data_IF_454007022258
#
_entry.id   IF_454007022258
#
_cell.length_a   1.000
_cell.length_b   1.000
_cell.length_c   1.000
_cell.angle_alpha   90.00
_cell.angle_beta   90.00
_cell.angle_gamma   90.00
#
_symmetry.space_group_name_H-M   'P 1'
#
loop_
_entity.id
_entity.type
_entity.pdbx_description
1 polymer ?
#
# COMPACT_ATOMS: atom_id res chain seq x y z
N UNK A 1 15.32 6.40 18.43
CA UNK A 1 13.97 7.05 16.99
C UNK A 1 12.51 8.19 17.61
N UNK A 2 12.32 8.15 19.12
CA UNK A 2 11.47 8.47 19.24
C UNK A 2 11.48 10.01 19.43
N UNK A 3 13.18 10.55 19.74
CA UNK A 3 13.22 11.85 19.84
C UNK A 3 13.34 12.68 19.06
N UNK A 4 13.72 12.29 17.34
CA UNK A 4 13.74 12.63 15.92
C UNK A 4 11.94 12.63 15.59
N UNK A 5 11.77 11.82 15.80
CA UNK A 5 10.16 12.32 15.69
C UNK A 5 9.21 13.48 16.76
N UNK A 6 9.54 13.19 17.83
CA UNK A 6 9.00 14.64 18.65
C UNK A 6 9.86 15.90 18.20
N UNK A 7 10.75 15.47 18.16
CA UNK A 7 11.63 16.94 17.40
C UNK A 7 10.87 17.77 16.29
N UNK A 8 10.72 16.92 14.85
CA UNK A 8 9.82 17.52 13.94
C UNK A 8 8.06 17.51 14.03
N UNK A 9 7.72 17.10 15.45
CA UNK A 9 6.43 17.18 15.51
C UNK A 9 6.31 18.72 16.20
N UNK A 10 7.71 19.29 17.37
CA UNK A 10 7.52 20.56 18.36
C UNK A 10 7.79 21.39 16.96
N UNK A 11 8.64 21.10 16.16
CA UNK A 11 8.70 21.87 15.09
C UNK A 11 8.49 22.54 13.83
N UNK A 12 7.31 21.73 13.70
CA UNK A 12 5.54 21.70 12.55
C UNK A 12 4.76 22.41 13.84
N UNK A 13 4.96 21.79 15.08
CA UNK A 13 3.64 22.57 15.83
C UNK A 13 4.08 24.15 16.34
N UNK A 14 5.34 24.47 16.21
CA UNK A 14 5.94 26.12 16.36
C UNK A 14 5.73 26.69 15.57
N UNK A 15 5.77 25.82 13.91
CA UNK A 15 5.51 26.42 12.88
C UNK A 15 3.93 26.93 12.01
N UNK A 16 3.48 26.31 12.69
CA UNK A 16 2.00 27.00 12.34
C UNK A 16 1.87 25.49 11.14
N UNK A 17 2.61 25.21 10.69
CA UNK A 17 2.34 24.06 9.36
C UNK A 17 0.94 23.14 9.37
N UNK A 18 0.36 23.26 8.73
CA UNK A 18 -0.89 22.01 8.71
C UNK A 18 -0.07 20.96 8.70
N UNK A 19 -0.83 19.99 9.26
CA UNK A 19 -0.70 18.75 9.53
C UNK A 19 -1.90 17.66 8.27
N UNK A 20 -1.42 17.50 7.18
CA UNK A 20 -2.80 17.05 6.26
C UNK A 20 -3.05 15.69 6.47
N UNK A 21 -2.00 14.66 6.80
CA UNK A 21 -2.23 12.74 6.81
C UNK A 21 -1.06 12.11 8.15
N UNK A 22 -1.92 11.38 9.08
CA UNK A 22 -0.95 10.87 9.86
C UNK A 22 -0.73 9.17 9.39
N UNK A 23 0.58 9.02 8.90
CA UNK A 23 0.84 7.74 7.84
C UNK A 23 1.30 6.83 9.18
N UNK A 24 0.97 5.57 9.29
CA UNK A 24 1.67 3.89 9.57
C UNK A 24 2.03 4.05 8.34
N UNK A 25 3.19 4.08 8.65
CA UNK A 25 4.88 3.16 7.40
C UNK A 25 5.82 3.00 8.16
N UNK A 26 7.00 2.66 7.73
CA UNK A 26 8.15 2.32 8.31
C UNK A 26 9.15 1.30 7.59
N UNK A 27 9.91 0.81 9.02
CA UNK A 27 10.81 -0.08 8.80
C UNK A 27 10.16 -0.99 8.92
N UNK A 28 9.01 -1.69 8.93
CA UNK A 28 8.77 -2.74 9.16
C UNK A 28 7.09 -3.08 9.06
N UNK A 29 6.70 -4.13 8.70
CA UNK A 29 4.71 -3.70 8.94
C UNK A 29 4.09 -3.55 9.76
N UNK A 30 3.37 -2.31 9.72
CA UNK A 30 2.41 -1.91 11.11
C UNK A 30 1.30 -2.85 11.53
N UNK A 31 0.86 -3.52 10.41
CA UNK A 31 -0.15 -4.45 10.69
C UNK A 31 0.21 -5.87 11.45
N UNK A 32 1.76 -5.89 11.77
CA UNK A 32 2.36 -7.10 12.43
C UNK A 32 2.48 -6.80 13.99
N UNK A 33 2.01 -5.48 14.21
CA UNK A 33 1.92 -5.45 15.73
C UNK A 33 0.79 -5.68 16.85
N UNK A 34 0.80 -6.52 17.56
CA UNK A 34 0.24 -7.67 17.94
C UNK A 34 -1.18 -6.39 18.73
N UNK A 35 -1.08 -5.37 19.30
CA UNK A 35 -1.83 -4.38 19.34
C UNK A 35 -2.60 -3.53 18.56
N UNK A 36 -2.04 -3.85 16.92
CA UNK A 36 -2.51 -2.80 15.86
C UNK A 36 -3.97 -2.40 15.64
N UNK A 37 -5.08 -2.85 16.58
CA UNK A 37 -6.49 -2.44 16.10
C UNK A 37 -6.41 -1.32 17.75
N UNK A 38 -5.99 -1.59 18.51
CA UNK A 38 -6.01 -0.93 20.02
C UNK A 38 -4.98 0.83 19.40
N UNK A 39 -4.02 0.26 18.86
CA UNK A 39 -2.96 1.61 18.66
C UNK A 39 -3.76 2.97 17.52
N UNK A 40 -4.76 1.88 16.25
CA UNK A 40 -5.21 2.69 15.26
C UNK A 40 -6.55 2.99 15.81
N UNK A 41 -7.65 2.51 17.25
CA UNK A 41 -8.53 3.12 18.02
C UNK A 41 -8.12 4.59 19.13
N UNK A 42 -7.36 4.04 19.66
CA UNK A 42 -6.28 5.41 20.23
C UNK A 42 -5.96 6.51 19.48
N UNK A 43 -4.85 6.38 17.92
CA UNK A 43 -4.65 7.45 17.09
C UNK A 43 -6.04 7.85 16.33
N UNK A 44 -6.89 7.58 16.64
CA UNK A 44 -7.92 8.07 15.88
C UNK A 44 -8.91 9.10 16.57
N UNK A 45 -8.95 8.09 17.98
CA UNK A 45 -9.44 9.56 19.07
C UNK A 45 -8.60 10.69 19.46
N UNK A 46 -7.18 10.47 19.47
CA UNK A 46 -6.61 11.81 19.19
C UNK A 46 -6.37 12.82 18.27
N UNK A 47 -6.46 11.97 17.17
CA UNK A 47 -6.90 13.08 15.83
C UNK A 47 -8.09 13.81 15.87
N UNK A 48 -9.13 13.54 16.09
CA UNK A 48 -10.57 13.64 16.60
C UNK A 48 -10.40 14.90 17.90
N UNK A 49 -10.03 14.70 18.34
CA UNK A 49 -9.71 15.49 19.76
C UNK A 49 -8.97 16.94 19.20
N UNK A 50 -7.41 16.66 18.66
CA UNK A 50 -6.51 17.51 18.17
C UNK A 50 -6.46 18.27 17.12
N UNK A 51 -6.74 17.11 15.85
CA UNK A 51 -6.30 17.17 14.73
C UNK A 51 -8.00 16.93 13.85
N UNK A 52 -8.87 17.26 13.95
CA UNK A 52 -10.09 16.40 13.49
C UNK A 52 -10.31 16.67 12.24
N UNK A 53 -9.09 17.22 11.18
CA UNK A 53 -9.01 17.86 9.80
C UNK A 53 -8.27 16.28 9.05
N UNK A 54 -7.36 15.86 10.20
CA UNK A 54 -6.65 15.11 9.65
C UNK A 54 -6.82 13.76 9.04
N UNK A 55 -6.34 12.84 8.40
CA UNK A 55 -6.60 11.55 7.65
C UNK A 55 -5.63 11.09 8.23
N UNK A 56 -5.78 9.61 8.94
CA UNK A 56 -5.08 8.81 8.84
C UNK A 56 -5.05 7.24 7.91
N UNK A 57 -3.34 7.15 7.71
CA UNK A 57 -3.46 6.59 6.51
C UNK A 57 -2.61 5.13 6.80
N UNK A 58 -2.65 4.37 6.57
CA UNK A 58 -1.74 3.25 6.53
C UNK A 58 -1.25 2.50 5.29
N UNK A 59 -0.11 1.95 5.58
CA UNK A 59 0.90 1.45 4.06
C UNK A 59 0.92 0.14 4.73
N UNK A 60 0.63 -0.93 4.04
CA UNK A 60 0.86 -1.99 4.48
C UNK A 60 1.14 -3.14 2.92
N UNK A 61 1.74 -4.38 3.64
CA UNK A 61 2.40 -5.28 2.71
C UNK A 61 0.96 -6.65 2.43
N UNK A 62 -0.21 -5.97 3.31
CA UNK A 62 -1.10 -6.96 3.00
C UNK A 62 -0.93 -8.50 3.41
N UNK A 63 0.47 -8.58 4.53
CA UNK A 63 0.85 -9.76 4.72
C UNK A 63 -0.25 -10.36 6.12
N UNK A 64 -0.63 -9.45 6.53
CA UNK A 64 -1.49 -9.66 7.98
C UNK A 64 -2.93 -9.48 7.63
N UNK A 65 -3.56 -9.02 6.91
CA UNK A 65 -5.14 -8.97 6.79
C UNK A 65 -5.50 -9.95 6.66
N UNK A 66 -5.35 -11.54 6.75
CA UNK A 66 -5.92 -12.69 7.17
C UNK A 66 -6.67 -12.60 8.58
N UNK A 67 -5.93 -11.26 9.24
CA UNK A 67 -6.67 -11.47 10.90
C UNK A 67 -7.45 -10.29 10.80
N UNK A 68 -8.93 -11.38 11.75
CA UNK A 68 -9.97 -9.98 11.69
C UNK A 68 -9.79 -8.31 12.26
N UNK A 69 -9.21 -8.66 13.37
CA UNK A 69 -8.29 -7.69 14.00
C UNK A 69 -8.02 -6.43 13.15
N UNK A 70 -7.03 -6.82 11.96
CA UNK A 70 -6.21 -5.99 11.07
C UNK A 70 -7.31 -5.28 10.30
N UNK A 71 -7.75 -6.21 9.70
CA UNK A 71 -8.71 -5.38 9.04
C UNK A 71 -9.97 -5.25 9.61
N UNK A 72 -10.40 -5.07 10.66
CA UNK A 72 -10.88 -4.30 11.88
C UNK A 72 -10.85 -2.38 11.76
N UNK A 73 -8.97 -2.96 12.28
CA UNK A 73 -8.55 -1.64 11.97
C UNK A 73 -8.37 -1.18 10.96
N UNK A 74 -8.19 -1.25 9.99
CA UNK A 74 -7.79 -0.97 8.31
C UNK A 74 -9.44 -0.40 7.92
N UNK A 75 -10.41 -0.68 8.62
CA UNK A 75 -11.83 0.03 8.11
C UNK A 75 -12.13 1.03 8.84
N UNK A 76 -11.20 1.44 9.79
CA UNK A 76 -11.46 2.48 10.71
C UNK A 76 -10.61 4.05 10.15
N UNK A 77 -9.24 3.74 9.04
CA UNK A 77 -8.53 4.70 8.49
C UNK A 77 -9.13 4.84 7.09
N UNK A 78 -8.94 6.15 7.04
CA UNK A 78 -9.09 7.25 5.84
C UNK A 78 -8.34 6.63 4.31
N UNK A 79 -7.39 6.34 4.55
CA UNK A 79 -6.72 5.57 4.08
C UNK A 79 -5.61 4.04 3.70
N UNK A 80 -6.81 3.46 3.77
CA UNK A 80 -6.36 1.81 3.71
C UNK A 80 -5.65 1.54 2.30
N UNK A 81 -4.30 1.84 2.64
CA UNK A 81 -3.09 1.66 1.28
C UNK A 81 -2.27 0.13 1.55
N UNK A 82 -2.44 -0.79 0.78
CA UNK A 82 -2.38 -2.10 0.48
C UNK A 82 -1.49 -2.40 -0.71
N UNK A 83 -0.63 -3.34 -0.04
CA UNK A 83 0.24 -3.48 -1.72
C UNK A 83 -0.13 -4.70 -2.27
N UNK A 84 -0.63 -4.72 -3.59
CA UNK A 84 -0.43 -5.74 -4.58
C UNK A 84 0.55 -5.70 -5.90
N UNK A 85 1.42 -6.20 -5.82
CA UNK A 85 2.51 -5.77 -7.05
C UNK A 85 2.46 -6.35 -8.12
N UNK A 86 1.70 -7.56 -7.70
CA UNK A 86 1.50 -9.12 -8.49
C UNK A 86 0.46 -10.05 -8.37
N UNK A 87 0.03 -11.10 -9.09
CA UNK A 87 -0.67 -11.92 -8.75
C UNK A 87 0.01 -13.17 -9.09
N UNK A 88 1.49 -13.35 -9.43
CA UNK A 88 2.16 -14.40 -10.03
C UNK A 88 3.00 -14.84 -8.51
N UNK A 89 2.61 -16.06 -8.07
CA UNK A 89 3.20 -16.34 -6.92
C UNK A 89 4.99 -16.97 -7.00
N UNK A 90 5.98 -17.01 -8.19
CA UNK A 90 6.61 -17.21 -8.48
C UNK A 90 7.23 -15.81 -8.45
N UNK A 91 7.24 -14.89 -9.01
CA UNK A 91 7.46 -13.69 -8.32
C UNK A 91 7.29 -13.25 -7.23
N UNK A 92 6.49 -13.19 -6.46
CA UNK A 92 5.91 -13.00 -4.78
C UNK A 92 7.11 -13.39 -4.27
N UNK A 93 7.21 -14.59 -4.73
CA UNK A 93 8.27 -15.54 -3.89
C UNK A 93 9.64 -14.76 -3.87
N UNK A 94 10.20 -14.43 -4.70
CA UNK A 94 11.55 -13.92 -5.71
C UNK A 94 11.53 -12.64 -5.09
N UNK A 95 10.17 -11.84 -4.82
CA UNK A 95 10.31 -10.41 -5.18
C UNK A 95 10.24 -9.83 -3.51
N UNK A 96 8.65 -10.51 -3.00
CA UNK A 96 7.98 -9.74 -2.29
C UNK A 96 8.94 -10.53 -0.55
N UNK A 97 9.31 -11.77 -0.78
CA UNK A 97 9.68 -12.82 -0.01
C UNK A 97 9.21 -13.09 1.12
N UNK A 98 7.63 -13.18 1.02
CA UNK A 98 6.64 -13.58 2.62
C UNK A 98 7.08 -13.91 3.04
N UNK A 99 7.07 -13.49 4.76
CA UNK A 99 8.08 -14.46 5.66
C UNK A 99 7.13 -16.02 6.28
N UNK A 100 5.63 -16.00 5.54
CA UNK A 100 5.01 -16.70 6.27
C UNK A 100 4.79 -17.67 4.84
N UNK A 101 4.84 -18.72 5.51
CA UNK A 101 5.36 -20.13 4.65
C UNK A 101 4.04 -20.66 3.58
N UNK A 102 3.10 -19.94 4.57
CA UNK A 102 1.53 -20.44 3.93
C UNK A 102 0.94 -19.04 3.35
N UNK A 103 1.78 -18.20 2.61
CA UNK A 103 1.13 -16.97 1.96
C UNK A 103 0.73 -17.36 1.16
N UNK A 104 -0.13 -17.24 0.32
CA UNK A 104 -1.15 -17.51 -1.21
C UNK A 104 -1.60 -16.01 -1.33
N UNK A 105 -1.42 -15.22 -3.01
CA UNK A 105 -1.64 -14.51 -3.21
C UNK A 105 -3.35 -14.28 -3.43
N UNK A 106 -4.28 -15.83 -4.14
CA UNK A 106 -5.81 -15.66 -3.72
C UNK A 106 -6.18 -15.42 -2.89
N UNK A 107 -5.64 -15.86 -1.38
CA UNK A 107 -6.23 -15.96 -0.25
C UNK A 107 -5.77 -14.42 0.20
N UNK A 108 -4.86 -13.69 -0.54
CA UNK A 108 -4.51 -11.99 0.16
C UNK A 108 -5.68 -11.56 -0.86
N UNK A 109 -6.21 -11.79 -2.04
CA UNK A 109 -7.08 -11.38 -3.19
C UNK A 109 -8.90 -11.39 -2.18
N UNK A 110 -8.62 -12.71 -2.05
CA UNK A 110 -9.88 -12.93 -1.22
C UNK A 110 -10.11 -11.79 -0.15
N UNK A 111 -9.26 -11.75 0.89
CA UNK A 111 -9.18 -10.57 1.78
C UNK A 111 -9.37 -9.21 1.61
N UNK A 112 -8.99 -8.89 0.41
CA UNK A 112 -9.04 -7.20 -0.56
C UNK A 112 -10.29 -6.83 -0.59
N UNK A 113 -11.44 -8.06 -1.26
CA UNK A 113 -12.58 -8.08 -1.21
C UNK A 113 -13.58 -7.70 -0.28
N UNK A 114 -12.85 -8.00 0.92
CA UNK A 114 -14.01 -7.84 2.35
C UNK A 114 -13.99 -6.55 2.62
N UNK A 115 -12.81 -5.49 2.25
CA UNK A 115 -13.18 -4.20 2.42
C UNK A 115 -13.83 -3.45 1.73
N UNK A 116 -14.61 -4.42 1.11
CA UNK A 116 -16.02 -3.72 0.01
C UNK A 116 -15.96 -2.50 -0.49
N UNK A 117 -14.35 -2.14 -0.95
CA UNK A 117 -14.16 -0.97 -2.13
C UNK A 117 -13.27 -0.06 -1.09
N UNK A 118 -13.60 -0.23 0.34
CA UNK A 118 -12.64 0.58 0.88
C UNK A 118 -11.04 0.26 1.00
N UNK A 119 -10.46 0.43 0.17
CA UNK A 119 -9.01 0.13 -0.11
C UNK A 119 -8.58 0.66 -1.51
N UNK A 120 -7.18 0.82 -0.59
CA UNK A 120 -6.69 1.55 -2.21
C UNK A 120 -5.19 0.71 -2.23
N UNK A 121 -5.53 0.30 -3.81
CA UNK A 121 -4.36 -0.65 -4.11
C UNK A 121 -2.80 -0.09 -4.56
N UNK A 122 -2.08 -0.16 -4.11
CA UNK A 122 -0.54 0.29 -4.19
C UNK A 122 0.23 -1.14 -4.86
N UNK A 123 0.78 -0.53 -6.23
CA UNK A 123 1.42 -1.67 -6.75
C UNK A 123 2.71 -0.74 -7.39
N UNK A 124 3.94 -1.47 -7.26
CA UNK A 124 5.11 -0.99 -7.48
C UNK A 124 5.86 -1.79 -9.14
N UNK A 125 5.80 -1.17 -10.10
CA UNK A 125 6.12 -1.62 -11.61
C UNK A 125 7.64 -1.21 -12.05
N UNK A 126 8.40 -2.50 -11.95
CA UNK A 126 9.94 -1.97 -12.90
C UNK A 126 10.27 -3.40 -13.29
N UNK A 127 11.57 -2.90 -13.96
CA UNK A 127 11.80 -4.29 -14.75
C UNK A 127 13.26 -4.67 -13.79
N UNK A 128 14.04 -6.20 -14.55
CA UNK A 128 15.04 -6.22 -13.63
C UNK A 128 14.78 -7.99 -14.04
N UNK A 129 16.32 -8.73 -14.16
CA UNK A 129 16.46 -9.82 -14.28
C UNK A 129 15.61 -10.61 -13.81
N UNK A 130 14.12 -11.30 -14.34
CA UNK A 130 12.99 -11.85 -13.58
C UNK A 130 12.68 -11.21 -12.62
N UNK A 131 12.61 -10.38 -12.41
CA UNK A 131 11.84 -9.34 -11.32
C UNK A 131 10.80 -8.42 -12.40
N UNK A 132 11.00 -8.36 -13.80
CA UNK A 132 10.16 -7.58 -14.57
C UNK A 132 8.50 -8.06 -14.75
N UNK A 133 7.85 -6.70 -14.07
CA UNK A 133 6.17 -6.89 -13.54
C UNK A 133 5.52 -6.45 -14.79
N UNK A 134 6.43 -5.46 -15.65
CA UNK A 134 5.23 -4.32 -16.74
C UNK A 134 4.67 -5.27 -17.58
N UNK A 135 5.03 -6.54 -18.08
CA UNK A 135 5.01 -6.93 -19.05
C UNK A 135 3.78 -7.64 -19.15
N UNK A 136 2.88 -7.80 -20.00
CA UNK A 136 1.29 -8.15 -20.61
C UNK A 136 1.06 -9.82 -19.84
N UNK A 137 2.41 -10.35 -19.05
CA UNK A 137 2.04 -12.15 -18.52
C UNK A 137 1.63 -11.33 -17.10
N UNK A 138 2.52 -10.21 -16.86
CA UNK A 138 1.76 -9.73 -15.23
C UNK A 138 0.77 -8.67 -15.34
N UNK A 139 0.63 -7.69 -16.27
CA UNK A 139 -0.43 -6.49 -15.72
C UNK A 139 -1.68 -7.27 -16.22
N UNK A 140 -2.07 -8.82 -16.69
CA UNK A 140 -3.43 -8.81 -17.50
C UNK A 140 -4.18 -9.61 -16.25
N UNK A 141 -3.07 -10.56 -15.99
CA UNK A 141 -4.25 -11.59 -14.42
C UNK A 141 -4.02 -10.51 -13.30
N UNK A 142 -3.12 -9.43 -13.08
CA UNK A 142 -3.38 -8.42 -11.97
C UNK A 142 -4.67 -7.30 -12.50
N UNK A 143 -5.11 -7.31 -13.62
CA UNK A 143 -5.62 -6.00 -13.88
C UNK A 143 -6.97 -7.11 -13.83
N UNK A 144 -7.35 -8.14 -13.72
CA UNK A 144 -8.70 -8.79 -13.43
C UNK A 144 -8.48 -9.22 -12.28
N UNK A 145 -7.83 -9.43 -11.09
CA UNK A 145 -7.83 -9.18 -10.02
C UNK A 145 -8.12 -7.67 -9.31
N UNK A 146 -7.89 -6.63 -10.01
CA UNK A 146 -8.18 -5.23 -9.47
C UNK A 146 -9.84 -5.13 -9.69
N UNK A 147 -9.93 -5.76 -10.90
CA UNK A 147 -11.17 -5.61 -11.42
C UNK A 147 -12.27 -6.23 -9.92
N UNK A 148 -11.63 -7.38 -9.81
CA UNK A 148 -12.50 -8.73 -8.83
C UNK A 148 -12.94 -7.68 -7.68
N UNK A 149 -11.43 -7.24 -7.16
CA UNK A 149 -11.33 -6.64 -5.67
C UNK A 149 -12.65 -5.25 -5.60
N UNK A 150 -12.44 -4.59 -6.65
CA UNK A 150 -12.97 -3.17 -6.81
C UNK A 150 -12.63 -2.30 -6.21
N UNK A 151 -11.28 -1.82 -5.94
CA UNK A 151 -10.72 -0.43 -4.94
C UNK A 151 -11.39 -0.13 -4.85
N UNK A 152 -11.47 1.49 -4.06
CA UNK A 152 -11.93 2.51 -4.08
C UNK A 152 -10.49 3.37 -5.15
N UNK A 153 -9.70 3.18 -5.15
CA UNK A 153 -8.13 3.67 -6.13
C UNK A 153 -7.40 2.94 -6.32
N UNK A 154 -6.06 3.13 -7.07
CA UNK A 154 -5.57 2.21 -7.71
C UNK A 154 -3.88 3.59 -7.73
N UNK A 155 -2.75 3.07 -6.23
CA UNK A 155 -1.96 3.66 -6.93
C UNK A 155 -0.51 2.96 -7.39
N UNK A 156 -0.35 3.37 -8.79
CA UNK A 156 0.95 2.87 -9.90
C UNK A 156 2.26 3.37 -9.31
N UNK A 157 3.55 2.68 -9.30
CA UNK A 157 4.46 3.87 -9.19
C UNK A 157 5.80 3.07 -9.60
N UNK A 158 6.81 3.61 -9.67
CA UNK A 158 8.25 3.14 -10.00
C UNK A 158 8.69 3.24 -9.14
N UNK A 159 10.08 2.29 -8.97
CA UNK A 159 11.30 2.93 -8.10
C UNK A 159 11.70 4.40 -8.09
N UNK A 160 11.89 4.89 -6.80
CA UNK A 160 12.11 6.27 -6.75
C UNK A 160 13.47 6.94 -6.31
N UNK A 161 14.23 5.16 -5.28
CA UNK A 161 15.69 5.32 -4.85
C UNK A 161 16.18 4.64 -5.64
N UNK A 162 17.53 4.73 -4.78
CA UNK A 162 18.83 3.81 -5.60
C UNK A 162 18.51 3.05 -4.68
N UNK A 163 18.55 1.65 -5.63
CA UNK A 163 18.20 0.07 -5.46
C UNK A 163 19.69 -0.50 -5.29
N UNK A 164 19.78 -1.53 -4.11
CA UNK A 164 21.18 -2.54 -3.87
C UNK A 164 21.61 -2.80 -5.18
N UNK A 165 20.36 -3.47 -5.71
CA UNK A 165 20.39 -4.38 -6.94
C UNK A 165 20.42 -3.19 -8.12
N UNK A 166 21.17 -3.55 -8.51
CA UNK A 166 21.88 -2.27 -9.85
C UNK A 166 21.24 -3.13 -11.34
N UNK A 167 20.57 -4.18 -11.25
CA UNK A 167 19.69 -4.51 -12.16
C UNK A 167 18.84 -4.37 -12.99
N UNK A 168 18.02 -3.74 -11.36
CA UNK A 168 16.79 -3.12 -11.60
C UNK A 168 16.65 -1.84 -12.03
N UNK A 169 15.43 -2.14 -12.58
CA UNK A 169 15.14 -0.12 -13.57
C UNK A 169 13.91 0.46 -13.41
N UNK A 170 13.57 1.12 -13.41
CA UNK A 170 12.56 1.98 -13.68
C UNK A 170 11.86 1.33 -14.41
N UNK A 171 10.11 1.22 -14.05
CA UNK A 171 9.55 1.18 -15.71
C UNK A 171 9.28 2.62 -16.19
N UNK A 172 8.63 2.63 -17.08
CA UNK A 172 9.08 4.02 -18.04
C UNK A 172 7.80 5.19 -17.33
N UNK A 173 7.43 6.24 -17.67
CA UNK A 173 6.42 6.86 -17.90
C UNK A 173 5.11 6.82 -19.15
N UNK A 174 5.80 6.12 -20.07
CA UNK A 174 4.57 5.28 -20.95
C UNK A 174 4.02 4.33 -20.71
N UNK A 175 5.05 2.79 -20.10
CA UNK A 175 4.34 2.28 -19.17
C UNK A 175 3.39 2.40 -18.01
N UNK A 176 3.89 3.02 -17.10
CA UNK A 176 2.83 3.10 -16.44
C UNK A 176 1.77 4.32 -16.83
N UNK A 177 1.39 4.92 -17.75
CA UNK A 177 0.33 5.64 -18.62
C UNK A 177 -0.41 4.99 -19.08
N UNK A 178 0.00 3.55 -19.70
CA UNK A 178 -0.37 2.71 -20.42
C UNK A 178 -1.33 1.76 -19.41
N UNK A 179 -0.59 1.58 -17.79
CA UNK A 179 -1.07 0.62 -16.93
C UNK A 179 -2.22 1.25 -16.47
N UNK A 180 -1.91 2.65 -15.81
CA UNK A 180 -3.03 3.60 -15.24
C UNK A 180 -4.06 3.62 -16.22
N UNK A 181 -3.88 3.69 -17.76
CA UNK A 181 -5.45 3.88 -18.52
C UNK A 181 -5.99 2.61 -18.45
N UNK A 182 -5.56 1.68 -18.22
CA UNK A 182 -6.34 0.34 -18.58
C UNK A 182 -6.81 0.34 -17.25
N UNK A 183 -6.32 0.78 -15.79
CA UNK A 183 -7.29 0.68 -14.59
C UNK A 183 -8.54 1.36 -14.74
N UNK A 184 -8.33 2.59 -15.54
CA UNK A 184 -9.44 3.66 -15.78
C UNK A 184 -10.79 3.63 -16.20
N UNK A 185 -10.21 2.41 -17.22
CA UNK A 185 -11.13 2.02 -18.51
C UNK A 185 -11.97 0.65 -17.76
N UNK A 186 -11.46 0.82 -16.37
CA UNK A 186 -12.14 -0.38 -15.55
C UNK A 186 -12.90 0.16 -14.73
N UNK A 187 -12.97 1.91 -14.43
CA UNK A 187 -14.28 2.55 -13.94
C UNK A 187 -13.26 2.89 -12.28
N UNK A 188 -12.59 2.30 -12.06
CA UNK A 188 -11.35 2.39 -10.72
C UNK A 188 -10.56 3.90 -11.26
N UNK A 189 -10.26 4.40 -10.44
CA UNK A 189 -9.57 5.94 -9.94
C UNK A 189 -8.14 5.41 -9.63
N UNK A 190 -7.38 5.84 -10.77
CA UNK A 190 -5.94 5.88 -10.47
C UNK A 190 -4.96 6.66 -10.51
N UNK A 191 -3.96 6.59 -10.09
CA UNK A 191 -2.26 7.62 -9.92
C UNK A 191 -1.56 7.16 -10.30
N UNK A 192 -0.63 7.73 -11.00
CA UNK A 192 1.07 7.26 -11.11
C UNK A 192 1.67 8.53 -10.83
N UNK A 193 3.18 7.85 -10.17
CA UNK A 193 3.75 8.02 -9.47
C UNK A 193 5.24 7.86 -10.36
N UNK A 194 6.44 8.49 -10.83
CA UNK A 194 7.81 8.63 -11.41
C UNK A 194 8.83 8.84 -11.08
#
# INVERSE_FOLDING_TARGET
>A
LSIRRQRQMCIRDSNNEPLDDMTFAGNGEPTGHPDFLGIIKDTIALRDKYFPKVQVSVLSNATYIYKPEVREALMLVENNILKLDTVDMEYIRKVDRPQQPAYDVEDVIRYLKMFDGHVIIQTMFMHGDGTDNVSEYYVAPWLEAVKDIQPEKVMVYTIDRETPDKLLAKATHEELDAIKARVEALGIKCTASY
#
